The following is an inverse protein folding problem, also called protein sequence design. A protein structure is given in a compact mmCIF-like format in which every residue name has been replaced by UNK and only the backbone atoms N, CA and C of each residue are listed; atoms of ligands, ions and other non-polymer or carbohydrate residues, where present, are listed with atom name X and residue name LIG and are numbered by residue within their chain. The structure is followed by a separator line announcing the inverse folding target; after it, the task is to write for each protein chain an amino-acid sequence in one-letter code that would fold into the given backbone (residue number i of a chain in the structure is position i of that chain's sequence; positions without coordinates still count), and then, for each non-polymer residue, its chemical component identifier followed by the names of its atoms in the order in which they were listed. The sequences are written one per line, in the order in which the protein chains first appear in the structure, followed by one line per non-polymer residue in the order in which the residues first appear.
data_IF_352435618719
#
_entry.id   IF_352435618719
#
_cell.length_a   1.000
_cell.length_b   1.000
_cell.length_c   1.000
_cell.angle_alpha   90.00
_cell.angle_beta   90.00
_cell.angle_gamma   90.00
#
_symmetry.space_group_name_H-M   'P 1'
#
loop_
_entity.id
_entity.type
_entity.pdbx_description
1 polymer ?
#
# COMPACT_ATOMS: atom_id res chain seq x y z
N UNK A 1 -9.09 -12.37 -16.43
CA UNK A 1 -9.35 -12.31 -15.28
C UNK A 1 -10.03 -10.97 -15.43
N UNK A 2 -9.90 -11.32 -14.93
CA UNK A 2 -10.19 -10.67 -14.75
C UNK A 2 -11.32 -9.73 -14.65
N UNK A 3 -12.09 -10.25 -13.88
CA UNK A 3 -13.41 -9.22 -13.42
C UNK A 3 -12.65 -9.05 -11.37
N UNK A 4 -11.78 -8.55 -11.30
CA UNK A 4 -11.43 -7.73 -9.98
C UNK A 4 -13.14 -7.21 -9.23
N UNK A 5 -13.26 -7.46 -8.40
CA UNK A 5 -14.45 -7.30 -7.73
C UNK A 5 -13.89 -5.99 -7.01
N UNK A 6 -14.91 -4.97 -7.29
CA UNK A 6 -14.42 -3.64 -6.30
C UNK A 6 -14.57 -3.80 -4.94
N UNK A 7 -15.87 -4.98 -4.77
CA UNK A 7 -15.91 -5.08 -3.00
C UNK A 7 -14.52 -6.01 -2.52
N UNK A 8 -14.30 -6.68 -3.19
CA UNK A 8 -12.48 -7.41 -2.65
C UNK A 8 -11.46 -6.66 -2.88
N UNK A 9 -11.28 -5.86 -3.90
CA UNK A 9 -10.31 -5.51 -3.57
C UNK A 9 -10.15 -4.01 -2.63
N UNK A 10 -11.44 -2.83 -2.08
CA UNK A 10 -11.64 -1.98 -1.66
C UNK A 10 -11.38 -3.21 -0.08
N UNK A 11 -11.27 -3.97 0.38
CA UNK A 11 -11.19 -4.94 1.37
C UNK A 11 -9.68 -5.42 1.74
N UNK A 12 -9.38 -5.91 0.80
CA UNK A 12 -7.66 -5.98 0.54
C UNK A 12 -6.93 -4.61 0.84
N UNK A 13 -6.91 -3.98 0.11
CA UNK A 13 -6.54 -2.05 0.69
C UNK A 13 -6.83 -1.73 1.77
N UNK A 14 -8.11 -1.92 2.70
CA UNK A 14 -8.14 -1.80 4.05
C UNK A 14 -7.68 -2.08 4.84
N UNK A 15 -7.04 -3.85 4.18
CA UNK A 15 -6.35 -4.18 4.98
C UNK A 15 -4.86 -4.40 5.18
N UNK A 16 -4.40 -3.75 4.25
CA UNK A 16 -3.30 -3.18 4.01
C UNK A 16 -2.47 -2.48 5.28
N UNK A 17 -2.68 -1.36 5.99
CA UNK A 17 -2.41 -1.14 7.58
C UNK A 17 -2.43 -1.91 8.19
N UNK A 18 -2.71 -2.87 8.61
CA UNK A 18 -3.29 -4.08 9.70
C UNK A 18 -2.68 -5.13 9.69
N UNK A 19 -2.08 -5.51 8.07
CA UNK A 19 -1.46 -6.69 7.48
C UNK A 19 -0.08 -6.31 7.72
N UNK A 20 0.24 -4.52 7.42
CA UNK A 20 1.44 -4.48 7.60
C UNK A 20 2.34 -4.65 9.39
N UNK A 21 1.61 -4.08 10.06
CA UNK A 21 1.98 -4.16 11.25
C UNK A 21 1.66 -5.32 12.03
N UNK A 22 0.85 -6.86 11.27
CA UNK A 22 0.81 -7.72 11.55
C UNK A 22 2.22 -8.38 11.18
N UNK A 23 2.36 -8.31 10.63
CA UNK A 23 3.78 -8.61 9.63
C UNK A 23 5.06 -8.50 10.51
N UNK A 24 5.09 -6.85 10.67
CA UNK A 24 6.27 -6.66 11.48
C UNK A 24 6.40 -7.03 12.64
N UNK A 25 5.04 -7.01 13.24
CA UNK A 25 5.21 -7.66 14.72
C UNK A 25 5.71 -9.39 14.87
N UNK A 26 5.28 -10.59 13.97
CA UNK A 26 5.69 -11.65 13.39
C UNK A 26 6.80 -11.40 13.44
N UNK A 27 7.46 -10.31 12.50
CA UNK A 27 8.91 -10.85 11.92
C UNK A 27 9.81 -10.62 12.89
N UNK A 28 9.64 -9.75 14.15
CA UNK A 28 10.22 -9.90 15.57
C UNK A 28 10.10 -11.12 16.00
N UNK A 29 8.93 -11.58 16.21
CA UNK A 29 8.79 -12.97 16.89
C UNK A 29 10.01 -14.06 16.31
N UNK A 30 9.71 -14.30 15.32
CA UNK A 30 10.44 -15.60 14.22
C UNK A 30 12.06 -15.07 13.65
N UNK A 31 12.42 -13.89 14.62
CA UNK A 31 13.42 -12.99 13.84
C UNK A 31 13.79 -12.76 12.69
N UNK A 32 12.89 -12.91 11.53
CA UNK A 32 13.50 -12.28 10.03
C UNK A 32 13.64 -10.60 10.27
N UNK A 33 14.45 -10.84 9.16
CA UNK A 33 15.19 -9.35 9.29
C UNK A 33 13.75 -8.23 8.92
N UNK A 34 13.71 -7.09 9.03
CA UNK A 34 12.28 -6.14 9.63
C UNK A 34 12.61 -6.03 8.03
N UNK A 35 13.77 -5.43 7.30
CA UNK A 35 14.15 -4.89 5.99
C UNK A 35 13.73 -6.10 4.82
N UNK A 36 13.84 -7.57 4.79
CA UNK A 36 12.62 -8.20 4.24
C UNK A 36 11.09 -8.42 4.37
N UNK A 37 10.88 -8.00 5.52
CA UNK A 37 9.59 -7.83 5.63
C UNK A 37 8.74 -6.41 4.55
N UNK A 38 9.93 -5.72 5.27
CA UNK A 38 9.05 -4.38 4.49
C UNK A 38 9.16 -4.34 3.28
N UNK A 39 10.37 -5.15 2.29
CA UNK A 39 10.34 -5.40 1.14
C UNK A 39 9.19 -5.89 0.36
N UNK A 40 8.53 -7.00 1.55
CA UNK A 40 7.97 -8.14 1.02
C UNK A 40 6.29 -6.94 1.14
N UNK A 41 6.18 -6.51 2.17
CA UNK A 41 5.36 -5.53 2.33
C UNK A 41 4.87 -4.40 1.05
N UNK A 42 6.41 -3.96 0.56
CA UNK A 42 6.34 -2.86 -1.24
C UNK A 42 5.73 -3.30 -1.90
N UNK A 43 6.28 -4.78 -2.00
CA UNK A 43 5.97 -5.19 -3.45
C UNK A 43 4.85 -5.92 -3.36
N UNK A 44 4.02 -6.11 -2.31
CA UNK A 44 2.57 -6.69 -2.63
C UNK A 44 1.52 -5.38 -2.44
N UNK A 45 1.63 -4.63 -1.74
CA UNK A 45 0.94 -3.08 -1.76
C UNK A 45 1.27 -2.31 -3.18
N UNK A 46 2.23 -2.45 -3.79
CA UNK A 46 2.45 -1.60 -5.05
C UNK A 46 1.44 -2.45 -6.29
N UNK A 47 1.80 -3.72 -5.74
CA UNK A 47 0.95 -4.30 -6.71
C UNK A 47 -0.65 -3.85 -6.94
N UNK A 48 -1.16 -4.57 -5.70
CA UNK A 48 -2.61 -4.22 -5.78
C UNK A 48 -3.26 -2.43 -5.76
N UNK A 49 -2.25 -1.41 -5.74
CA UNK A 49 -2.12 -0.21 -5.72
C UNK A 49 -2.61 0.08 -7.10
N UNK A 50 -1.70 -0.64 -7.95
CA UNK A 50 -1.60 -0.76 -9.53
C UNK A 50 -3.06 -0.75 -9.79
N UNK A 51 -3.36 -2.26 -9.34
CA UNK A 51 -4.54 -2.55 -9.71
C UNK A 51 -5.35 -2.23 -9.56
N UNK A 52 -5.66 -1.29 -8.23
CA UNK A 52 -6.51 -0.43 -7.77
C UNK A 52 -7.01 0.82 -8.60
N UNK A 53 -5.73 1.82 -8.97
CA UNK A 53 -5.83 2.53 -9.98
C UNK A 53 -6.42 2.59 -11.04
N UNK A 54 -5.74 1.65 -11.85
CA UNK A 54 -6.64 1.00 -13.22
C UNK A 54 -8.33 1.45 -12.49
N UNK A 55 -8.59 -0.05 -11.88
CA UNK A 55 -9.91 0.37 -11.65
C UNK A 55 -10.91 1.54 -11.33
N UNK A 56 -10.11 2.37 -10.65
CA UNK A 56 -10.59 3.59 -10.41
C UNK A 56 -10.95 4.58 -11.61
N UNK A 57 -10.02 4.33 -12.82
CA UNK A 57 -9.61 4.70 -13.76
C UNK A 57 -11.08 4.14 -15.07
N UNK A 58 -11.41 3.03 -14.68
CA UNK A 58 -12.62 2.24 -15.34
C UNK A 58 -13.67 3.00 -14.83
N UNK A 59 -14.00 2.97 -12.76
CA UNK A 59 -15.01 2.98 -12.42
C UNK A 59 -15.08 4.96 -12.70
N UNK A 60 -13.77 5.71 -13.09
CA UNK A 60 -14.51 6.97 -13.67
C UNK A 60 -15.31 6.80 -14.88
N UNK A 61 -15.20 6.40 -16.01
CA UNK A 61 -15.85 6.09 -16.48
C UNK A 61 -17.32 5.82 -16.76
N UNK A 62 -17.32 4.87 -15.69
CA UNK A 62 -18.39 4.16 -15.36
C UNK A 62 -19.36 5.11 -14.72
N UNK A 63 -19.13 6.45 -14.00
CA UNK A 63 -19.71 6.88 -13.06
C UNK A 63 -20.09 8.37 -14.18
N UNK A 64 -19.33 8.39 -14.99
CA UNK A 64 -19.44 9.82 -16.20
C UNK A 64 -20.79 8.91 -16.66
N UNK A 65 -20.61 8.07 -17.29
CA UNK A 65 -21.92 7.47 -17.99
C UNK A 65 -23.28 7.02 -17.50
N UNK A 66 -23.29 6.32 -16.54
CA UNK A 66 -24.11 6.08 -15.75
C UNK A 66 -24.07 6.69 -13.67
N UNK A 67 -23.85 7.73 -13.88
CA UNK A 67 -23.75 8.56 -12.42
C UNK A 67 -25.19 7.93 -11.22
N UNK A 68 -25.10 6.80 -10.88
CA UNK A 68 -25.90 5.85 -10.01
C UNK A 68 -25.15 6.29 -8.58
N UNK A 69 -25.91 6.28 -7.63
CA UNK A 69 -25.37 6.55 -6.50
C UNK A 69 -24.34 5.76 -5.89
N UNK A 70 -25.23 4.51 -6.22
CA UNK A 70 -24.27 3.17 -5.99
C UNK A 70 -22.57 3.22 -6.44
N UNK A 71 -22.79 3.78 -7.84
CA UNK A 71 -21.41 3.94 -8.79
C UNK A 71 -20.36 4.92 -7.69
N UNK A 72 -21.26 5.93 -7.46
CA UNK A 72 -20.50 7.10 -6.91
C UNK A 72 -20.02 6.53 -5.36
N UNK A 73 -20.83 6.15 -4.61
CA UNK A 73 -20.39 5.69 -3.36
C UNK A 73 -19.08 4.17 -3.80
N UNK A 74 -19.15 3.42 -4.65
CA UNK A 74 -18.28 2.44 -4.83
C UNK A 74 -16.70 3.23 -5.02
N UNK A 75 -16.78 4.08 -6.27
CA UNK A 75 -15.74 4.54 -6.69
C UNK A 75 -15.24 5.49 -5.59
N UNK A 76 -15.93 6.53 -4.62
CA UNK A 76 -15.45 7.35 -3.24
C UNK A 76 -14.58 6.16 -2.20
N UNK A 77 -15.59 5.25 -1.94
CA UNK A 77 -14.86 3.71 -1.17
C UNK A 77 -13.79 3.75 -1.68
N UNK A 78 -13.21 3.06 -2.92
CA UNK A 78 -11.92 2.78 -3.50
C UNK A 78 -10.64 3.45 -3.73
N UNK A 79 -11.39 5.11 -3.87
CA UNK A 79 -10.30 6.05 -3.61
C UNK A 79 -9.79 6.21 -2.14
N UNK A 80 -10.92 6.00 -1.31
CA UNK A 80 -10.39 6.28 -0.22
C UNK A 80 -9.87 4.93 0.58
N UNK A 81 -9.99 3.50 0.38
CA UNK A 81 -9.19 2.75 0.74
C UNK A 81 -7.93 3.08 -0.11
N UNK A 82 -7.50 2.75 -1.08
CA UNK A 82 -6.57 3.47 -2.12
C UNK A 82 -5.26 4.22 -1.53
N UNK A 83 -6.03 5.71 -1.33
CA UNK A 83 -5.67 6.77 -0.34
C UNK A 83 -4.43 6.16 0.85
N UNK A 84 -5.72 5.52 2.09
CA UNK A 84 -5.11 4.65 2.69
C UNK A 84 -3.70 3.58 2.73
N UNK A 85 -3.98 2.76 1.80
CA UNK A 85 -3.09 1.94 1.40
C UNK A 85 -1.82 2.70 1.13
N UNK A 86 -2.07 3.46 0.09
CA UNK A 86 -0.39 4.62 -0.40
C UNK A 86 -0.01 5.09 0.56
N UNK A 87 -0.69 5.74 1.99
CA UNK A 87 -0.27 6.41 2.98
C UNK A 87 0.49 5.06 3.56
N UNK A 88 0.29 4.28 3.91
CA UNK A 88 1.30 2.95 4.73
C UNK A 88 2.58 2.67 3.59
N UNK A 89 1.98 2.64 2.53
CA UNK A 89 3.65 2.33 1.72
C UNK A 89 4.20 3.96 1.64
N UNK A 90 4.03 4.70 1.83
CA UNK A 90 4.76 5.92 1.87
C UNK A 90 5.57 5.85 3.31
N UNK A 91 4.97 5.35 3.88
CA UNK A 91 5.30 5.71 5.34
C UNK A 91 6.43 4.46 5.51
N UNK A 92 6.38 3.77 4.80
CA UNK A 92 7.75 2.44 4.59
C UNK A 92 8.77 2.74 4.17
N UNK A 93 8.11 3.34 2.90
CA UNK A 93 9.33 4.00 2.13
C UNK A 93 10.36 5.03 2.89
N UNK A 94 9.68 5.68 3.52
CA UNK A 94 10.47 7.00 4.03
C UNK A 94 11.04 6.35 5.30
N UNK A 95 10.49 5.36 6.17
CA UNK A 95 11.44 4.89 6.87
C UNK A 95 12.57 4.06 6.36
N UNK A 96 12.31 3.39 5.36
CA UNK A 96 13.55 2.97 4.81
C UNK A 96 14.59 3.53 4.29
N UNK A 97 13.91 4.98 4.00
CA UNK A 97 15.22 5.97 3.33
C UNK A 97 15.81 6.90 4.61
N UNK A 98 15.27 6.90 5.75
CA UNK A 98 15.66 7.78 7.04
C UNK A 98 17.21 6.35 7.47
N UNK A 99 16.80 4.85 7.30
CA UNK A 99 17.58 4.05 8.03
C UNK A 99 18.79 4.22 7.14
N UNK A 100 18.47 4.07 5.32
CA UNK A 100 19.69 4.31 5.06
C UNK A 100 20.22 5.46 5.03
N UNK A 101 19.60 6.08 5.44
CA UNK A 101 20.50 7.95 5.27
C UNK A 101 21.42 7.82 6.52
N UNK A 102 20.92 7.64 8.11
CA UNK A 102 21.47 7.51 9.41
C UNK A 102 22.72 6.62 8.82
N UNK A 103 22.47 5.84 8.06
CA UNK A 103 23.40 4.42 8.07
C UNK A 103 25.21 4.86 7.57
N UNK A 104 24.36 5.33 5.90
CA UNK A 104 25.49 6.45 5.32
C UNK A 104 26.38 7.53 6.44
N UNK A 105 25.64 8.69 6.80
CA UNK A 105 26.03 9.44 7.76
C UNK A 105 26.99 8.99 9.05
N UNK A 106 26.31 7.72 9.71
CA UNK A 106 27.17 7.45 10.36
C UNK A 106 28.77 6.48 9.91
N UNK A 107 28.61 5.89 8.87
CA UNK A 107 30.15 5.47 8.08
C UNK A 107 30.87 6.52 7.47
N UNK A 108 29.91 8.14 7.03
CA UNK A 108 31.01 8.72 6.55
C UNK A 108 32.06 9.22 8.16
N UNK A 109 31.03 9.22 9.14
CA UNK A 109 31.67 9.91 10.31
C UNK A 109 32.82 9.21 10.82
N UNK A 110 32.98 8.03 10.55
CA UNK A 110 33.97 7.00 10.89
C UNK A 110 34.81 6.67 10.04
N UNK A 111 34.58 7.65 8.77
CA UNK A 111 35.67 7.61 7.80
C UNK A 111 36.55 8.91 7.52
N UNK A 112 36.12 9.85 8.57
CA UNK A 112 36.56 10.82 8.57
C UNK A 112 37.38 10.99 10.18
#
# INVERSE_FOLDING_TARGET
MDNIDPTDLISQLKNVPKASKQLTQQSQRFNISKDEVEDFIIQKSSKLIQDSLELIDNMKEVVHHMPEAENVSSLAELIKASTGAIDTLNKLVVQDKRSNTTIKAKQLDIDS
#
